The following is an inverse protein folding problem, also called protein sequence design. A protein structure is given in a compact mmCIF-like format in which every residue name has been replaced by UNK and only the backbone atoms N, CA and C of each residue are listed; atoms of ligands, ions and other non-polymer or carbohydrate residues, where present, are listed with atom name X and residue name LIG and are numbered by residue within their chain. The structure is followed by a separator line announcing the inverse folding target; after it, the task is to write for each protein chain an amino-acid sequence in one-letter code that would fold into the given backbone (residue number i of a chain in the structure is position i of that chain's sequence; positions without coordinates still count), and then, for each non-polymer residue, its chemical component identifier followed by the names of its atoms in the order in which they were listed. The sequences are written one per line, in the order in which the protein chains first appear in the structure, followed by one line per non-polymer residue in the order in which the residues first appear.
data_IF_095457319924
#
_entry.id   IF_095457319924
#
_cell.length_a   1.000
_cell.length_b   1.000
_cell.length_c   1.000
_cell.angle_alpha   90.00
_cell.angle_beta   90.00
_cell.angle_gamma   90.00
#
_symmetry.space_group_name_H-M   'P 1'
#
loop_
_entity.id
_entity.type
_entity.pdbx_description
1 polymer ?
#
# COMPACT_ATOMS: atom_id res chain seq x y z
N UNK A 1 19.08 -7.00 2.99
CA UNK A 1 17.96 -6.10 3.62
C UNK A 1 17.13 -5.32 2.11
N UNK A 2 17.63 -4.29 1.56
CA UNK A 2 17.49 -3.91 0.34
C UNK A 2 16.21 -4.31 -0.63
N UNK A 3 16.96 -5.27 -0.94
CA UNK A 3 16.36 -6.42 -1.68
C UNK A 3 15.41 -6.84 -1.53
N UNK A 4 15.01 -7.33 -0.43
CA UNK A 4 14.10 -8.47 0.12
C UNK A 4 13.37 -6.94 0.55
N UNK A 5 13.54 -5.74 0.66
CA UNK A 5 12.46 -4.12 0.76
C UNK A 5 11.79 -4.03 -0.96
N UNK A 6 12.79 -3.84 -1.58
CA UNK A 6 12.04 -3.88 -3.44
C UNK A 6 11.86 -5.62 -3.67
N UNK A 7 11.94 -6.80 -3.34
CA UNK A 7 11.32 -7.88 -3.48
C UNK A 7 9.54 -7.63 -2.94
N UNK A 8 9.65 -7.01 -1.69
CA UNK A 8 7.81 -7.28 -1.31
C UNK A 8 7.38 -5.86 -1.64
N UNK A 9 7.76 -5.14 -2.34
CA UNK A 9 7.02 -4.14 -3.07
C UNK A 9 6.70 -5.09 -4.47
N UNK A 10 8.03 -5.43 -5.31
CA UNK A 10 7.53 -6.06 -5.94
C UNK A 10 6.19 -6.94 -6.30
N UNK A 11 6.14 -7.81 -5.26
CA UNK A 11 4.92 -9.01 -5.26
C UNK A 11 3.78 -8.29 -4.51
N UNK A 12 3.62 -6.79 -4.23
CA UNK A 12 2.54 -5.93 -3.69
C UNK A 12 2.17 -5.15 -5.22
N UNK A 13 2.92 -4.88 -5.78
CA UNK A 13 2.47 -4.56 -7.29
C UNK A 13 1.80 -5.89 -8.03
N UNK A 14 2.14 -7.06 -7.92
CA UNK A 14 1.96 -8.18 -8.42
C UNK A 14 0.36 -8.73 -8.42
N UNK A 15 -0.17 -8.32 -6.79
CA UNK A 15 -0.94 -8.54 -5.97
C UNK A 15 -1.82 -7.54 -6.89
N UNK A 16 -1.28 -6.43 -6.76
CA UNK A 16 -2.52 -4.69 -6.93
C UNK A 16 -2.77 -5.22 -8.36
N UNK A 17 -2.00 -5.46 -9.83
CA UNK A 17 -2.43 -5.68 -10.37
C UNK A 17 -3.16 -6.96 -11.13
N UNK A 18 -3.02 -8.07 -10.03
CA UNK A 18 -4.25 -8.82 -10.15
C UNK A 18 -5.49 -8.87 -9.89
N UNK A 19 -5.38 -7.89 -8.73
CA UNK A 19 -6.84 -7.24 -7.83
C UNK A 19 -7.82 -6.15 -9.07
N UNK A 20 -6.37 -5.63 -9.31
CA UNK A 20 -7.21 -4.44 -10.11
C UNK A 20 -7.87 -4.74 -11.87
N UNK A 21 -6.95 -5.73 -12.54
CA UNK A 21 -7.49 -6.57 -12.95
C UNK A 21 -8.95 -7.14 -13.22
N UNK A 22 -8.89 -7.83 -11.83
CA UNK A 22 -10.48 -8.30 -11.52
C UNK A 22 -11.66 -7.28 -11.53
N UNK A 23 -11.21 -6.15 -11.01
CA UNK A 23 -11.85 -4.97 -10.53
C UNK A 23 -12.58 -4.58 -11.57
N UNK A 24 -11.76 -4.77 -12.99
CA UNK A 24 -12.61 -4.27 -14.46
C UNK A 24 -13.70 -5.02 -14.75
N UNK A 25 -13.22 -6.43 -13.95
CA UNK A 25 -14.52 -7.19 -14.80
C UNK A 25 -15.58 -7.23 -13.29
N UNK A 26 -15.18 -6.90 -12.17
CA UNK A 26 -16.24 -7.26 -11.33
C UNK A 26 -16.86 -5.76 -10.03
N UNK A 27 -16.27 -4.72 -10.64
CA UNK A 27 -16.77 -3.31 -9.78
C UNK A 27 -17.79 -2.72 -10.49
N UNK A 28 -19.20 -2.26 -9.94
CA UNK A 28 -20.54 -2.62 -10.00
C UNK A 28 -20.48 -1.25 -10.78
N UNK A 29 -20.24 -0.29 -10.73
CA UNK A 29 -20.36 0.99 -11.43
C UNK A 29 -19.42 1.08 -12.71
N UNK A 30 -19.85 1.30 -14.21
CA UNK A 30 -19.00 2.07 -15.37
C UNK A 30 -17.90 3.15 -14.84
N UNK A 31 -17.99 3.80 -14.02
CA UNK A 31 -16.88 5.08 -13.54
C UNK A 31 -15.90 4.02 -12.52
N UNK A 32 -15.85 3.04 -12.19
CA UNK A 32 -15.03 1.83 -11.46
C UNK A 32 -14.26 1.28 -12.23
N UNK A 33 -14.79 0.67 -13.28
CA UNK A 33 -14.34 -0.11 -14.31
C UNK A 33 -13.61 0.66 -15.17
N UNK A 34 -13.46 1.57 -15.64
CA UNK A 34 -12.75 2.76 -16.21
C UNK A 34 -11.59 2.72 -15.26
N UNK A 35 -11.68 3.30 -14.24
CA UNK A 35 -10.75 3.29 -13.28
C UNK A 35 -10.13 2.31 -12.99
N UNK A 36 -10.13 1.24 -12.78
CA UNK A 36 -9.66 0.02 -12.26
C UNK A 36 -8.76 -0.50 -13.81
N UNK A 37 -9.34 0.05 -14.62
CA UNK A 37 -8.47 -0.37 -16.09
C UNK A 37 -7.25 0.39 -16.15
N UNK A 38 -7.16 1.66 -15.69
CA UNK A 38 -6.27 2.51 -15.66
C UNK A 38 -5.23 2.33 -15.18
N UNK A 39 -5.80 1.46 -13.39
CA UNK A 39 -4.81 1.33 -12.62
C UNK A 39 -4.25 0.03 -12.92
N UNK A 40 -5.03 -0.56 -13.73
CA UNK A 40 -4.38 -2.27 -14.25
C UNK A 40 -2.83 -1.91 -14.62
N UNK A 41 -3.10 -0.53 -16.06
CA UNK A 41 -1.97 -0.58 -16.53
C UNK A 41 -0.51 0.48 -15.70
N UNK A 42 -0.83 1.24 -14.59
CA UNK A 42 -0.13 1.68 -13.70
C UNK A 42 0.40 0.17 -13.01
N UNK A 43 -0.28 -0.28 -12.32
CA UNK A 43 0.39 -1.27 -11.61
C UNK A 43 0.98 -2.53 -12.68
N UNK A 44 0.83 -3.04 -13.79
CA UNK A 44 1.43 -3.51 -14.63
C UNK A 44 3.00 -3.01 -15.15
N UNK A 45 2.97 -1.32 -15.05
CA UNK A 45 4.06 -1.15 -15.03
C UNK A 45 5.07 -0.70 -13.99
N UNK A 46 4.83 -1.01 -12.67
CA UNK A 46 4.71 -0.86 -11.51
C UNK A 46 5.57 -2.18 -10.99
N UNK A 47 5.15 -3.51 -11.52
CA UNK A 47 5.21 -4.39 -11.70
C UNK A 47 6.92 -5.02 -12.65
N UNK A 48 6.91 -3.91 -13.55
CA UNK A 48 7.80 -4.46 -14.39
C UNK A 48 8.80 -3.42 -14.29
N UNK A 49 8.59 -2.25 -13.63
CA UNK A 49 9.91 -1.71 -13.29
C UNK A 49 10.39 -1.75 -12.11
N UNK A 50 10.13 -2.51 -10.85
CA UNK A 50 10.71 -3.17 -9.70
C UNK A 50 11.49 -4.51 -10.35
N UNK A 51 10.58 -5.79 -11.11
CA UNK A 51 11.36 -6.24 -11.50
C UNK A 51 12.93 -6.06 -12.44
N UNK A 52 12.30 -5.11 -13.11
CA UNK A 52 13.90 -4.70 -13.79
C UNK A 52 15.03 -4.30 -12.89
N UNK A 53 14.36 -3.35 -12.14
CA UNK A 53 15.73 -2.77 -11.03
C UNK A 53 15.98 -3.83 -9.87
N UNK A 54 15.33 -5.07 -9.43
CA UNK A 54 15.61 -5.81 -9.06
C UNK A 54 16.58 -7.08 -9.98
N UNK A 55 16.33 -7.33 -11.13
CA UNK A 55 17.53 -8.47 -11.82
C UNK A 55 18.34 -7.39 -12.57
N UNK A 56 18.47 -6.25 -12.96
CA UNK A 56 19.70 -5.47 -13.68
C UNK A 56 20.46 -4.99 -13.00
N UNK A 57 19.94 -4.20 -11.17
CA UNK A 57 20.63 -3.17 -10.47
C UNK A 57 20.98 -4.08 -9.10
N UNK A 58 20.26 -4.74 -8.95
CA UNK A 58 20.20 -5.70 -8.03
C UNK A 58 20.75 -6.87 -7.50
N UNK A 59 20.53 -7.50 -8.60
CA UNK A 59 20.61 -9.05 -9.39
C UNK A 59 20.27 -10.04 -8.31
N UNK A 60 19.60 -9.99 -7.23
CA UNK A 60 18.46 -10.93 -6.57
C UNK A 60 17.34 -10.68 -6.14
N UNK A 61 16.23 -11.16 -5.49
CA UNK A 61 15.10 -11.31 -5.25
C UNK A 61 14.65 -12.63 -4.84
N UNK A 62 13.94 -11.90 -2.72
CA UNK A 62 13.78 -13.02 -2.02
C UNK A 62 11.99 -12.94 -2.87
N UNK A 63 11.21 -14.44 -2.10
CA UNK A 63 10.07 -14.77 -2.07
C UNK A 63 8.72 -14.01 -1.85
N UNK A 64 7.52 -14.11 -1.72
CA UNK A 64 6.68 -13.05 -1.61
C UNK A 64 6.59 -13.80 -0.11
N UNK A 65 6.33 -12.60 1.19
CA UNK A 65 6.33 -12.88 2.51
C UNK A 65 5.15 -13.97 2.58
N UNK A 66 5.10 -14.75 3.86
CA UNK A 66 3.48 -15.24 4.13
C UNK A 66 2.68 -14.47 4.44
N UNK A 67 3.02 -13.62 5.11
CA UNK A 67 1.79 -12.52 5.55
C UNK A 67 1.29 -11.72 4.20
N UNK A 68 2.04 -11.50 3.53
CA UNK A 68 1.51 -10.57 1.94
C UNK A 68 0.99 -11.53 1.27
N UNK A 69 1.23 -12.54 1.20
CA UNK A 69 0.63 -14.06 0.26
C UNK A 69 -0.68 -14.10 0.64
N UNK A 70 -0.56 -14.15 1.90
CA UNK A 70 -2.13 -14.44 2.83
C UNK A 70 -3.22 -13.45 2.36
N UNK A 71 -2.92 -12.41 2.42
CA UNK A 71 -3.51 -11.46 2.19
C UNK A 71 -3.74 -11.36 0.70
N UNK A 72 -2.89 -11.58 -0.04
CA UNK A 72 -3.11 -10.91 -2.07
C UNK A 72 -3.82 -12.49 -1.84
N UNK A 73 -3.45 -13.68 -1.58
CA UNK A 73 -4.72 -14.77 -1.68
C UNK A 73 -6.27 -14.69 -1.31
N UNK A 74 -6.02 -14.08 0.05
CA UNK A 74 -7.72 -14.09 0.67
C UNK A 74 -8.15 -12.53 -0.20
N UNK A 75 -7.63 -11.76 -0.68
CA UNK A 75 -8.32 -10.64 -1.45
C UNK A 75 -8.89 -11.43 -2.73
N UNK A 76 -8.06 -12.25 -3.66
CA UNK A 76 -8.22 -12.42 -5.21
C UNK A 76 -9.09 -13.55 -4.77
N UNK A 77 -9.03 -14.43 -4.13
CA UNK A 77 -10.50 -15.52 -3.79
C UNK A 77 -12.10 -14.86 -3.51
N UNK A 78 -11.87 -13.74 -2.57
CA UNK A 78 -13.21 -12.97 -1.82
C UNK A 78 -14.21 -12.41 -3.10
N UNK A 79 -15.35 -13.50 -3.77
CA UNK A 79 -16.19 -12.90 -4.90
C UNK A 79 -16.55 -11.56 -4.76
N UNK A 80 -16.39 -10.80 -3.69
CA UNK A 80 -16.96 -9.43 -3.64
C UNK A 80 -16.41 -8.61 -3.45
N UNK A 81 -16.73 -7.26 -4.37
CA UNK A 81 -15.54 -6.53 -5.29
C UNK A 81 -15.39 -5.25 -3.95
N UNK A 82 -16.35 -5.04 -3.51
CA UNK A 82 -15.57 -3.99 -2.23
C UNK A 82 -14.75 -4.56 -1.37
N UNK A 83 -14.49 -5.69 -0.98
CA UNK A 83 -13.47 -6.46 0.04
C UNK A 83 -11.94 -6.20 -0.78
N UNK A 84 -12.15 -6.20 -1.93
CA UNK A 84 -11.02 -6.12 -3.13
C UNK A 84 -10.43 -4.67 -3.19
N UNK A 85 -11.36 -3.75 -3.08
CA UNK A 85 -11.15 -1.88 -2.74
C UNK A 85 -10.30 -2.25 -1.12
N UNK A 86 -11.09 -2.50 0.20
CA UNK A 86 -11.14 -2.47 1.19
C UNK A 86 -9.58 -3.13 1.10
N UNK A 87 -8.77 -4.42 0.63
CA UNK A 87 -8.08 -4.77 1.48
C UNK A 87 -6.72 -4.11 0.21
N UNK A 88 -6.62 -4.20 -1.04
CA UNK A 88 -5.91 -3.30 -1.76
C UNK A 88 -5.74 -2.04 -1.60
N UNK A 89 -6.60 -1.28 -1.88
CA UNK A 89 -6.57 0.01 -2.10
C UNK A 89 -6.34 0.98 -0.85
N UNK A 90 -7.04 0.56 0.45
CA UNK A 90 -6.81 1.09 1.76
C UNK A 90 -5.83 0.30 2.29
N UNK A 91 -5.77 -1.24 2.71
CA UNK A 91 -4.82 -1.54 3.39
C UNK A 91 -3.51 -1.90 3.22
N UNK A 92 -3.07 -2.42 1.79
CA UNK A 92 -1.77 -2.79 1.10
C UNK A 92 -1.39 -1.79 0.73
N UNK A 93 -1.61 -1.16 -0.63
CA UNK A 93 -1.67 0.25 -0.79
C UNK A 93 -1.27 1.82 0.19
N UNK A 94 -2.40 1.74 1.12
CA UNK A 94 -2.05 2.56 2.01
C UNK A 94 -0.70 2.24 3.10
N UNK A 95 -0.32 1.54 3.14
CA UNK A 95 0.76 1.26 3.91
C UNK A 95 2.28 1.20 2.68
N UNK A 96 2.02 0.63 1.62
CA UNK A 96 2.92 0.92 0.59
C UNK A 96 3.57 2.31 0.33
N UNK A 97 2.38 3.36 0.23
CA UNK A 97 2.68 4.72 0.42
C UNK A 97 3.55 5.22 1.16
N UNK A 98 3.24 4.90 2.74
CA UNK A 98 3.91 4.81 3.98
C UNK A 98 5.83 4.61 3.57
N UNK A 99 5.77 2.98 3.36
CA UNK A 99 7.31 2.31 3.18
C UNK A 99 7.71 2.82 1.77
N UNK A 100 7.13 3.81 1.03
CA UNK A 100 7.70 4.15 -0.32
C UNK A 100 8.05 5.41 -0.28
N UNK A 101 7.61 6.12 1.09
CA UNK A 101 8.06 7.69 1.08
C UNK A 101 9.04 7.47 2.25
N UNK A 102 9.23 6.14 3.04
CA UNK A 102 11.04 6.15 3.63
C UNK A 102 12.15 5.32 3.36
N UNK A 103 11.53 4.81 1.73
CA UNK A 103 12.76 4.24 0.88
C UNK A 103 12.96 5.45 -0.23
N UNK A 104 12.48 6.07 -0.16
CA UNK A 104 12.45 7.21 -0.99
C UNK A 104 13.69 8.25 -0.37
N UNK A 105 13.31 8.57 1.06
CA UNK A 105 13.89 9.49 1.89
C UNK A 105 14.82 9.07 2.46
N UNK A 106 15.41 7.43 2.29
CA UNK A 106 16.56 7.01 3.03
C UNK A 106 17.18 6.53 2.13
N UNK A 107 17.00 5.48 0.42
CA UNK A 107 17.76 5.59 -0.42
C UNK A 107 18.74 6.52 -0.45
N UNK A 108 20.22 5.68 -1.37
CA UNK A 108 21.14 6.08 -1.76
C UNK A 108 21.10 6.42 -3.44
N UNK A 109 20.62 5.72 -4.05
CA UNK A 109 20.50 5.44 -5.57
C UNK A 109 19.70 6.26 -6.15
N UNK A 110 20.09 7.95 -7.10
CA UNK A 110 19.44 8.75 -7.77
C UNK A 110 18.47 7.47 -8.36
N UNK A 111 18.21 6.99 -9.17
CA UNK A 111 17.33 6.18 -9.94
C UNK A 111 16.14 5.33 -9.75
N UNK A 112 16.83 4.83 -7.95
CA UNK A 112 15.78 4.48 -7.01
C UNK A 112 14.61 5.87 -6.27
N UNK A 113 15.32 6.71 -6.45
CA UNK A 113 14.36 7.57 -5.70
C UNK A 113 13.83 8.12 -6.72
N UNK A 114 13.74 8.20 -8.17
CA UNK A 114 13.25 8.67 -9.41
C UNK A 114 11.82 7.67 -9.42
N UNK A 115 11.93 6.58 -9.51
CA UNK A 115 11.34 5.70 -9.30
C UNK A 115 10.63 5.27 -8.95
N UNK A 116 11.02 5.41 -7.06
CA UNK A 116 9.87 5.40 -6.37
C UNK A 116 9.09 6.59 -6.22
N UNK A 117 9.59 7.73 -6.22
CA UNK A 117 8.95 9.16 -6.60
C UNK A 117 7.50 9.32 -7.43
N UNK A 118 7.55 8.37 -9.20
CA UNK A 118 6.63 8.30 -9.92
C UNK A 118 6.12 7.46 -9.48
N UNK A 119 6.25 5.79 -8.90
CA UNK A 119 4.58 5.29 -8.50
C UNK A 119 4.37 5.81 -7.20
N UNK A 120 4.84 6.18 -6.08
CA UNK A 120 3.71 6.99 -5.61
C UNK A 120 2.86 8.29 -5.62
N UNK A 121 3.57 8.82 -7.27
CA UNK A 121 2.14 9.77 -7.83
C UNK A 121 0.88 9.08 -8.33
N UNK A 122 1.21 7.82 -8.89
CA UNK A 122 0.12 6.48 -9.10
C UNK A 122 -0.38 6.30 -7.79
N UNK A 123 0.38 5.53 -7.09
CA UNK A 123 -0.44 5.29 -5.76
C UNK A 123 -1.28 5.91 -4.86
N UNK A 124 -1.02 7.59 -4.91
CA UNK A 124 -1.79 8.18 -4.19
C UNK A 124 -3.18 8.29 -4.87
N UNK A 125 -3.45 7.91 -6.20
CA UNK A 125 -4.43 8.05 -7.40
C UNK A 125 -5.42 7.15 -6.35
N UNK A 126 -4.67 5.87 -6.40
CA UNK A 126 -4.82 4.58 -6.23
C UNK A 126 -5.99 4.63 -4.77
N UNK A 127 -5.10 5.02 -3.95
CA UNK A 127 -6.06 5.43 -2.62
C UNK A 127 -7.07 6.19 -2.75
N UNK A 128 -6.82 7.58 -3.04
CA UNK A 128 -7.36 8.28 -3.38
C UNK A 128 -9.34 8.19 -3.70
N UNK A 129 -8.82 7.28 -4.45
CA UNK A 129 -10.11 6.97 -5.53
C UNK A 129 -10.66 5.68 -4.88
N UNK A 130 -10.17 4.93 -3.93
CA UNK A 130 -10.54 3.54 -3.24
C UNK A 130 -11.36 4.40 -2.00
N UNK A 131 -10.83 5.21 -0.89
CA UNK A 131 -11.55 6.28 -0.04
C UNK A 131 -12.85 6.66 -0.66
N UNK A 132 -12.58 7.37 -2.00
CA UNK A 132 -13.87 8.31 -2.19
C UNK A 132 -15.12 7.11 -2.82
N UNK A 133 -14.60 6.41 -3.84
CA UNK A 133 -15.72 5.34 -3.90
C UNK A 133 -16.34 4.42 -2.83
N UNK A 134 -15.58 3.58 -1.69
CA UNK A 134 -15.63 3.50 -0.43
C UNK A 134 -16.53 4.16 0.34
N UNK A 135 -16.35 5.23 0.75
CA UNK A 135 -17.16 6.41 1.63
C UNK A 135 -18.85 6.13 1.06
N UNK A 136 -18.46 6.35 -0.64
CA UNK A 136 -19.58 6.57 -1.01
C UNK A 136 -20.64 5.40 -1.12
N UNK A 137 -20.28 4.24 -0.94
CA UNK A 137 -20.97 2.46 -1.05
C UNK A 137 -21.35 2.60 0.56
N UNK A 138 -20.24 2.80 0.98
CA UNK A 138 -20.66 2.59 2.53
C UNK A 138 -22.31 2.80 2.71
N UNK A 139 -22.54 3.97 2.64
CA UNK A 139 -23.57 4.71 2.99
C UNK A 139 -24.81 3.94 2.45
N UNK A 140 -24.62 3.12 1.42
CA UNK A 140 -25.90 2.07 1.39
C UNK A 140 -25.80 0.97 1.26
N UNK A 141 -25.15 0.85 2.76
CA UNK A 141 -24.97 -1.25 3.27
C UNK A 141 -25.39 -0.92 4.12
N UNK A 142 -25.90 -2.07 4.89
CA UNK A 142 -27.12 -2.60 5.85
C UNK A 142 -26.03 -2.15 7.43
N UNK A 143 -26.21 -1.97 8.39
CA UNK A 143 -25.18 -2.16 9.41
C UNK A 143 -24.68 -3.65 9.80
N UNK A 144 -25.33 -4.96 9.08
CA UNK A 144 -24.49 -6.09 9.16
C UNK A 144 -22.94 -6.32 8.12
N UNK A 145 -23.62 -5.96 6.95
CA UNK A 145 -22.57 -5.44 5.90
C UNK A 145 -21.29 -4.90 6.28
N UNK A 146 -21.53 -3.06 6.94
CA UNK A 146 -20.72 -2.41 7.48
C UNK A 146 -19.56 -2.93 8.26
N UNK A 147 -20.18 -3.72 8.89
CA UNK A 147 -19.74 -4.50 10.55
C UNK A 147 -18.71 -5.84 10.01
N UNK A 148 -19.30 -6.22 9.11
CA UNK A 148 -18.78 -7.38 8.40
C UNK A 148 -17.17 -6.94 7.41
N UNK A 149 -17.05 -5.48 6.40
CA UNK A 149 -16.15 -5.13 5.73
C UNK A 149 -15.42 -4.43 7.37
N UNK A 150 -15.94 -4.02 8.26
CA UNK A 150 -14.92 -3.27 9.69
C UNK A 150 -13.97 -4.19 10.33
N UNK A 151 -14.58 -5.42 9.90
CA UNK A 151 -14.25 -6.49 10.63
C UNK A 151 -12.90 -7.29 9.59
N UNK A 152 -13.63 -7.21 8.55
CA UNK A 152 -12.16 -7.40 7.30
C UNK A 152 -11.18 -6.90 7.72
N UNK A 153 -11.67 -5.45 7.38
CA UNK A 153 -10.38 -4.14 7.35
C UNK A 153 -9.34 -4.87 8.49
N UNK A 154 -9.92 -4.77 9.53
CA UNK A 154 -9.34 -5.01 11.22
C UNK A 154 -8.19 -5.97 10.93
N UNK A 155 -8.76 -7.31 10.13
CA UNK A 155 -7.93 -8.34 10.21
C UNK A 155 -6.90 -8.49 9.60
N UNK A 156 -7.20 -7.82 8.30
CA UNK A 156 -5.97 -7.56 7.08
C UNK A 156 -4.99 -6.65 7.73
N UNK A 157 -5.04 -5.50 8.59
CA UNK A 157 -4.06 -4.81 9.06
C UNK A 157 -3.50 -5.19 10.32
N UNK A 158 -3.82 -6.19 10.88
CA UNK A 158 -3.50 -7.35 11.94
C UNK A 158 -2.27 -8.01 11.33
N UNK A 159 -3.06 -8.81 10.33
CA UNK A 159 -1.58 -9.93 9.24
C UNK A 159 -0.71 -8.72 8.65
N UNK A 160 -1.00 -7.35 8.26
CA UNK A 160 -0.26 -6.97 7.55
C UNK A 160 1.08 -6.47 9.09
N UNK A 161 0.60 -5.70 10.17
CA UNK A 161 2.06 -5.77 10.97
C UNK A 161 3.07 -6.45 10.84
N UNK A 162 2.85 -8.00 10.43
CA UNK A 162 3.85 -8.58 10.50
C UNK A 162 4.88 -8.72 9.13
N UNK A 163 4.11 -8.04 8.18
CA UNK A 163 4.52 -8.39 6.83
C UNK A 163 6.05 -7.03 6.72
N UNK A 164 6.50 -6.49 7.77
CA UNK A 164 7.83 -5.64 7.48
C UNK A 164 9.15 -6.09 8.32
N UNK A 165 8.82 -7.65 8.36
CA UNK A 165 9.82 -8.17 9.42
C UNK A 165 10.48 -8.95 8.02
N UNK A 166 11.82 -8.80 7.92
CA UNK A 166 12.42 -9.89 7.09
C UNK A 166 12.86 -10.96 7.78
N UNK A 167 12.54 -11.96 7.89
CA UNK A 167 12.46 -13.41 8.44
C UNK A 167 13.50 -13.87 7.76
N UNK A 168 13.32 -13.72 6.11
CA UNK A 168 13.88 -14.83 4.82
C UNK A 168 15.31 -14.30 5.22
N UNK A 169 15.32 -12.96 5.03
CA UNK A 169 16.95 -11.94 5.75
C UNK A 169 17.93 -13.02 6.50
N UNK A 170 16.89 -12.90 7.44
CA UNK A 170 17.48 -13.71 8.90
C UNK A 170 17.92 -14.83 8.75
N UNK A 171 17.34 -15.97 8.39
CA UNK A 171 17.04 -17.23 7.97
C UNK A 171 18.61 -17.18 6.86
N UNK A 172 18.61 -16.80 5.93
CA UNK A 172 19.46 -16.34 4.67
C UNK A 172 21.24 -16.29 5.28
N UNK A 173 21.11 -15.11 6.35
CA UNK A 173 22.29 -15.02 7.37
C UNK A 173 22.75 -16.12 8.26
N UNK A 174 21.67 -17.13 8.38
CA UNK A 174 22.10 -18.11 9.59
C UNK A 174 21.85 -17.37 11.08
N UNK A 175 21.21 -16.27 11.00
CA UNK A 175 20.46 -16.42 12.61
C UNK A 175 19.42 -16.82 12.97
N UNK A 176 19.55 -16.99 14.19
CA UNK A 176 18.00 -17.71 14.93
C UNK A 176 17.01 -16.62 14.57
N UNK A 177 16.29 -16.82 13.71
CA UNK A 177 14.84 -16.08 13.12
C UNK A 177 13.87 -15.77 14.21
N UNK A 178 13.81 -16.61 15.50
CA UNK A 178 12.59 -16.06 16.28
C UNK A 178 13.46 -15.17 17.37
N UNK A 179 14.41 -15.66 17.77
CA UNK A 179 15.08 -13.98 18.25
C UNK A 179 15.69 -12.87 17.59
N UNK A 180 15.58 -12.84 16.56
CA UNK A 180 16.13 -11.87 15.36
C UNK A 180 14.86 -10.88 15.13
N UNK A 181 13.74 -11.85 15.09
CA UNK A 181 12.01 -11.24 14.78
C UNK A 181 12.14 -10.81 16.26
N UNK A 182 11.89 -10.79 17.56
CA UNK A 182 11.49 -10.57 18.62
C UNK A 182 12.35 -9.35 19.01
N UNK A 183 13.56 -9.28 18.50
CA UNK A 183 15.29 -8.23 19.12
C UNK A 183 14.51 -7.06 17.98
N UNK A 184 13.83 -7.46 16.86
CA UNK A 184 13.97 -6.68 16.21
C UNK A 184 11.99 -5.73 16.93
N UNK A 185 11.05 -6.30 16.66
CA UNK A 185 9.70 -6.14 17.62
C UNK A 185 10.29 -5.39 18.62
N UNK A 186 11.27 -5.76 19.35
CA UNK A 186 11.51 -4.80 20.54
C UNK A 186 11.97 -3.46 20.45
N UNK A 187 12.71 -3.12 19.39
CA UNK A 187 13.47 -2.07 18.88
C UNK A 187 11.83 -0.78 18.95
N UNK A 188 12.82 0.05 19.54
CA UNK A 188 11.45 1.28 19.05
C UNK A 188 11.58 1.85 17.98
N UNK A 189 12.70 1.65 17.25
CA UNK A 189 12.28 2.36 15.67
C UNK A 189 11.51 1.55 15.12
N UNK A 190 11.46 -0.08 15.21
CA UNK A 190 10.50 -0.72 14.53
C UNK A 190 8.90 -0.49 15.09
N UNK A 191 8.62 -0.38 15.87
CA UNK A 191 7.63 -0.31 16.94
C UNK A 191 7.20 1.25 16.43
N UNK A 192 7.67 2.21 16.21
CA UNK A 192 7.40 3.71 15.93
C UNK A 192 7.19 3.41 14.53
N UNK A 193 8.25 2.78 13.17
CA UNK A 193 7.90 2.65 12.29
C UNK A 193 6.45 1.97 11.80
N UNK A 194 6.38 0.37 12.33
CA UNK A 194 4.96 -0.10 12.31
C UNK A 194 3.69 0.67 12.76
N UNK A 195 3.59 1.45 13.77
CA UNK A 195 2.80 2.40 13.98
C UNK A 195 2.64 3.46 12.32
N UNK A 196 3.75 4.02 12.37
CA UNK A 196 3.93 5.31 11.07
C UNK A 196 3.06 4.95 9.78
N UNK A 197 3.43 3.34 9.99
CA UNK A 197 2.54 2.86 8.75
C UNK A 197 1.05 3.00 8.56
N UNK A 198 0.04 2.45 9.56
CA UNK A 198 -0.88 2.83 9.93
C UNK A 198 -1.74 4.43 9.87
N UNK A 199 -0.75 5.58 9.84
CA UNK A 199 -1.08 6.92 9.44
C UNK A 199 -1.83 6.92 8.64
N UNK A 200 -1.71 6.37 7.67
CA UNK A 200 -2.70 6.42 6.23
C UNK A 200 -3.75 5.47 6.10
N UNK A 201 -4.00 4.74 7.16
CA UNK A 201 -4.99 3.49 7.38
C UNK A 201 -5.86 4.06 8.17
N UNK A 202 -6.04 4.56 9.35
CA UNK A 202 -6.97 4.61 10.29
C UNK A 202 -7.89 6.09 10.14
N UNK A 203 -7.29 7.24 9.47
CA UNK A 203 -7.82 8.06 8.93
C UNK A 203 -9.20 7.93 7.52
N UNK A 204 -8.36 7.34 6.71
CA UNK A 204 -8.85 6.48 5.54
C UNK A 204 -10.25 4.95 6.26
N UNK A 205 -10.28 4.37 6.55
CA UNK A 205 -10.79 4.08 7.75
C UNK A 205 -12.09 4.78 8.02
N UNK A 206 -11.87 5.79 8.94
CA UNK A 206 -12.58 6.22 9.50
C UNK A 206 -13.69 7.48 8.37
N UNK A 207 -12.90 7.98 7.34
CA UNK A 207 -13.66 8.63 6.35
C UNK A 207 -14.59 7.59 5.93
N UNK A 208 -14.75 6.50 5.71
CA UNK A 208 -15.18 5.94 4.86
C UNK A 208 -16.06 5.48 5.85
N UNK A 209 -15.96 5.58 6.65
CA UNK A 209 -17.32 4.60 7.89
C UNK A 209 -17.00 3.33 8.55
N UNK A 210 -15.65 2.93 8.28
CA UNK A 210 -15.07 1.45 8.75
C UNK A 210 -14.49 1.27 9.73
N UNK A 211 -14.37 2.65 10.73
CA UNK A 211 -14.01 2.86 12.25
C UNK A 211 -15.67 2.36 12.83
N UNK A 212 -15.86 1.42 13.26
CA UNK A 212 -17.13 1.14 13.93
C UNK A 212 -16.80 0.89 15.66
N UNK A 213 -17.90 1.09 16.42
CA UNK A 213 -18.05 0.95 17.66
C UNK A 213 -17.24 -0.60 17.98
N UNK A 214 -17.39 -1.25 17.30
CA UNK A 214 -16.82 -2.75 17.72
C UNK A 214 -15.72 -2.78 16.84
N UNK A 215 -15.04 -1.95 16.69
CA UNK A 215 -13.40 -2.34 15.98
C UNK A 215 -12.54 -1.49 16.62
N UNK A 216 -13.03 -0.31 16.57
CA UNK A 216 -12.11 0.72 17.71
C UNK A 216 -11.39 0.22 18.26
N UNK A 217 -12.36 -0.31 19.86
CA UNK A 217 -11.50 -0.81 20.47
C UNK A 217 -10.33 -2.09 20.30
N UNK A 218 -10.27 -2.62 19.12
CA UNK A 218 -9.35 -3.58 19.18
C UNK A 218 -8.00 -2.55 18.51
N UNK A 219 -8.42 -1.62 17.65
CA UNK A 219 -7.75 -0.74 16.98
C UNK A 219 -7.05 0.29 18.05
N UNK A 220 -7.39 0.61 19.32
CA UNK A 220 -6.97 0.84 20.27
C UNK A 220 -6.04 0.00 21.15
N UNK A 221 -6.56 -1.71 21.34
CA UNK A 221 -5.43 -2.13 21.58
C UNK A 221 -4.46 -2.22 20.47
N UNK A 222 -4.07 -2.24 19.25
CA UNK A 222 -3.14 -1.82 19.06
C UNK A 222 -2.32 -0.93 18.45
N UNK A 223 -2.68 0.32 19.30
CA UNK A 223 -1.86 1.29 19.50
C UNK A 223 -1.68 1.87 18.09
N UNK A 224 -2.90 2.28 17.64
CA UNK A 224 -2.98 3.03 16.18
C UNK A 224 -3.82 3.47 16.14
N UNK A 225 -4.87 4.06 17.25
CA UNK A 225 -5.84 4.50 17.25
C UNK A 225 -5.67 6.20 17.26
N UNK A 226 -4.40 6.18 17.61
CA UNK A 226 -4.22 7.74 17.82
C UNK A 226 -3.88 8.46 16.71
N UNK A 227 -4.12 7.83 15.53
CA UNK A 227 -4.00 8.97 13.71
C UNK A 227 -5.31 8.67 13.65
N UNK A 228 -6.49 8.20 14.11
CA UNK A 228 -7.69 8.99 13.23
C UNK A 228 -8.05 10.04 13.21
N UNK A 229 -7.92 11.45 13.40
CA UNK A 229 -7.90 12.36 13.47
C UNK A 229 -6.97 12.96 12.23
N UNK A 230 -6.21 12.30 11.80
CA UNK A 230 -5.28 12.90 10.52
C UNK A 230 -6.03 12.80 9.59
N UNK A 231 -5.23 13.71 8.46
CA UNK A 231 -5.96 13.92 7.13
C UNK A 231 -5.74 12.57 6.26
N UNK A 232 -7.08 12.42 5.81
CA UNK A 232 -7.48 11.32 5.11
C UNK A 232 -6.93 11.68 3.83
N UNK A 233 -6.37 10.34 2.68
CA UNK A 233 -6.00 10.04 1.55
C UNK A 233 -7.55 10.59 0.52
N UNK A 234 -8.47 11.06 1.04
CA UNK A 234 -9.59 11.23 -0.21
C UNK A 234 -9.42 12.38 -0.66
N UNK A 235 -8.72 13.53 0.04
CA UNK A 235 -8.49 14.66 -0.94
C UNK A 235 -7.40 14.82 -1.21
N UNK A 236 -7.06 14.65 -2.36
CA UNK A 236 -5.70 14.46 -3.31
C UNK A 236 -5.27 16.07 -3.78
N UNK A 237 -4.14 16.81 -3.31
CA UNK A 237 -4.05 17.76 -3.99
C UNK A 237 -3.46 18.14 -5.35
N UNK A 238 -4.48 17.47 -6.43
CA UNK A 238 -4.10 18.41 -7.59
C UNK A 238 -3.57 19.18 -8.54
N UNK A 239 -3.40 20.17 -7.84
CA UNK A 239 -2.58 21.30 -8.37
C UNK A 239 -1.30 20.72 -8.44
N UNK A 240 -0.66 19.35 -7.16
CA UNK A 240 0.99 19.31 -6.66
C UNK A 240 1.02 18.10 -8.13
N UNK A 241 -0.47 17.21 -8.03
CA UNK A 241 -0.20 16.16 -9.20
C UNK A 241 -0.25 15.99 -10.52
N UNK A 242 -1.21 17.66 -10.75
CA UNK A 242 -0.68 18.16 -12.40
C UNK A 242 0.79 19.12 -12.70
N UNK A 243 1.42 19.19 -11.87
CA UNK A 243 2.87 19.76 -11.90
C UNK A 243 3.69 18.65 -12.97
N UNK A 244 4.64 19.85 -14.00
CA UNK A 244 5.33 18.88 -15.09
C UNK A 244 6.19 18.23 -13.85
N UNK A 245 6.09 16.72 -14.91
CA UNK A 245 7.42 15.96 -14.18
C UNK A 245 8.90 16.29 -13.99
N UNK A 246 9.37 16.86 -16.00
CA UNK A 246 10.23 18.16 -15.73
C UNK A 246 10.34 19.33 -16.12
N UNK A 247 11.22 19.99 -15.08
CA UNK A 247 11.51 21.36 -15.38
C UNK A 247 11.64 21.34 -16.81
N UNK A 248 10.84 22.31 -17.72
CA UNK A 248 11.26 22.62 -19.42
C UNK A 248 12.56 23.21 -19.04
N UNK A 249 13.76 22.50 -19.75
CA UNK A 249 14.46 23.25 -19.91
C UNK A 249 14.54 24.30 -20.49
N UNK A 250 14.82 25.40 -19.73
CA UNK A 250 14.89 26.81 -20.24
C UNK A 250 15.83 26.55 -21.41
N UNK A 251 15.28 27.35 -22.87
CA UNK A 251 16.05 27.62 -23.71
C UNK A 251 17.82 27.93 -23.72
N UNK A 252 18.54 27.26 -23.82
CA UNK A 252 19.69 27.84 -23.70
C UNK A 252 19.64 29.13 -24.27
N UNK A 253 20.47 30.18 -23.78
CA UNK A 253 20.57 31.06 -24.70
C UNK A 253 21.98 30.82 -25.29
N UNK A 254 21.62 30.42 -26.49
CA UNK A 254 22.68 30.65 -27.65
C UNK A 254 23.63 31.63 -27.12
N UNK A 255 24.93 31.61 -26.25
CA UNK A 255 25.96 32.29 -26.42
C UNK A 255 26.42 32.58 -27.61
N UNK A 256 25.96 33.53 -28.55
CA UNK A 256 26.49 34.39 -30.00
C UNK A 256 27.95 35.16 -29.15
#
# INVERSE_FOLDING_TARGET
YQSWTLSQFLHGEQGALLVASQLVSCAPTFDAKLYASSQTFDEARHVETFNRYLQEKIGFMYEITPALKLLVDKILADSRWDLKFIGMQIVIEGLALAAFNTMRMTCLDPLLKDLIYLVTRDEARHVTFGVNYLEYIVKHLSAEEIEERAQFAYEACVVMRERLIATEVFAEFGWDVEAARRHMLDSTVMQYFNKFLFTRIIPNLARIGLLTESVRPKFEALGILEYENLVSDGDIDWATLSQPLYDDPQPQQAAA
#
